data_IF_985695839447
#
_entry.id   IF_985695839447
#
_cell.length_a   1.000
_cell.length_b   1.000
_cell.length_c   1.000
_cell.angle_alpha   90.00
_cell.angle_beta   90.00
_cell.angle_gamma   90.00
#
_symmetry.space_group_name_H-M   'P 1'
#
loop_
_entity.id
_entity.type
_entity.pdbx_description
1 polymer ?
#
# COMPACT_ATOMS: atom_id res chain seq x y z
N UNK A 1 -25.67 -34.98 92.35
CA UNK A 1 -25.03 -35.92 91.51
C UNK A 1 -25.50 -35.16 90.14
N UNK A 2 -23.85 -35.10 89.47
CA UNK A 2 -24.04 -33.35 88.19
C UNK A 2 -24.30 -34.02 87.06
N UNK A 3 -24.84 -33.25 86.38
CA UNK A 3 -25.40 -33.56 84.73
C UNK A 3 -24.76 -32.27 84.14
N UNK A 4 -23.69 -32.22 83.26
CA UNK A 4 -22.34 -31.56 82.61
C UNK A 4 -23.44 -31.40 80.92
N UNK A 5 -23.96 -29.84 81.15
CA UNK A 5 -24.44 -29.77 79.42
C UNK A 5 -23.24 -29.48 78.74
N UNK A 6 -22.87 -29.93 77.66
CA UNK A 6 -22.12 -29.93 76.46
C UNK A 6 -22.77 -28.69 75.59
N UNK A 7 -22.75 -27.78 75.48
CA UNK A 7 -22.73 -26.46 74.29
C UNK A 7 -21.97 -27.16 73.37
N UNK A 8 -22.36 -27.51 72.00
CA UNK A 8 -21.94 -27.83 71.12
C UNK A 8 -21.62 -26.31 70.17
N UNK A 9 -20.66 -26.22 69.86
CA UNK A 9 -20.37 -24.67 69.31
C UNK A 9 -20.54 -25.32 67.47
N UNK A 10 -21.22 -24.06 67.41
CA UNK A 10 -21.93 -24.31 65.87
C UNK A 10 -20.72 -23.31 65.11
N UNK A 11 -19.99 -23.72 64.51
CA UNK A 11 -19.09 -22.96 63.38
C UNK A 11 -20.05 -22.05 62.70
N UNK A 12 -20.75 -20.73 62.76
CA UNK A 12 -21.23 -20.37 61.16
C UNK A 12 -20.27 -20.20 60.29
N UNK A 13 -21.03 -21.23 59.31
CA UNK A 13 -20.43 -20.63 57.92
C UNK A 13 -20.55 -19.45 57.48
N UNK A 14 -19.61 -19.03 57.15
CA UNK A 14 -19.79 -17.64 56.49
C UNK A 14 -20.56 -17.59 54.86
N UNK A 15 -21.58 -17.07 54.77
CA UNK A 15 -22.37 -17.13 53.39
C UNK A 15 -21.20 -17.01 52.28
N UNK A 16 -20.92 -17.75 50.97
CA UNK A 16 -20.26 -17.70 49.84
C UNK A 16 -21.28 -16.32 49.39
N UNK A 17 -20.56 -14.76 49.53
CA UNK A 17 -21.29 -13.92 48.31
C UNK A 17 -21.53 -14.54 47.05
N UNK A 18 -23.02 -14.24 47.19
CA UNK A 18 -23.25 -15.09 45.75
C UNK A 18 -23.30 -13.36 44.73
N UNK A 19 -22.27 -13.74 43.91
CA UNK A 19 -22.17 -12.93 43.13
C UNK A 19 -23.45 -12.67 42.07
N UNK A 20 -23.68 -11.70 41.64
CA UNK A 20 -25.38 -11.73 41.15
C UNK A 20 -24.50 -11.82 39.79
N UNK A 21 -25.45 -12.30 38.88
CA UNK A 21 -25.17 -12.41 37.15
C UNK A 21 -24.73 -11.41 36.50
N UNK A 22 -26.05 -10.35 36.78
CA UNK A 22 -25.54 -8.85 36.50
C UNK A 22 -24.39 -8.17 36.46
N UNK A 23 -23.71 -8.70 37.78
CA UNK A 23 -22.49 -7.82 38.38
C UNK A 23 -21.35 -8.48 37.20
N UNK A 24 -21.40 -9.82 37.08
CA UNK A 24 -20.33 -10.32 36.27
C UNK A 24 -20.66 -10.11 35.13
N UNK A 25 -21.92 -9.79 34.16
CA UNK A 25 -21.83 -9.42 33.18
C UNK A 25 -21.48 -7.95 32.96
N UNK A 26 -21.37 -6.88 33.86
CA UNK A 26 -21.05 -5.78 33.88
C UNK A 26 -19.87 -5.48 33.86
N UNK A 27 -19.04 -6.39 34.57
CA UNK A 27 -17.74 -6.69 34.67
C UNK A 27 -17.33 -7.31 33.55
N UNK A 28 -17.81 -8.14 32.82
CA UNK A 28 -17.40 -8.76 31.32
C UNK A 28 -17.05 -7.75 30.48
N UNK A 29 -18.43 -6.86 30.37
CA UNK A 29 -18.86 -5.65 28.97
C UNK A 29 -17.67 -4.92 29.40
N UNK A 30 -17.22 -4.24 30.63
CA UNK A 30 -16.73 -2.96 31.19
C UNK A 30 -15.30 -3.63 30.35
N UNK A 31 -14.97 -4.54 31.10
CA UNK A 31 -13.03 -5.38 30.59
C UNK A 31 -12.98 -5.39 29.04
N UNK A 32 -14.18 -5.69 28.10
CA UNK A 32 -14.34 -5.68 26.85
C UNK A 32 -14.02 -4.12 26.32
N UNK A 33 -14.68 -3.41 27.03
CA UNK A 33 -14.51 -1.82 26.41
C UNK A 33 -13.27 -1.29 26.79
N UNK A 34 -12.88 -1.46 27.94
CA UNK A 34 -11.70 -1.04 28.26
C UNK A 34 -10.46 -1.74 27.30
N UNK A 35 -10.80 -2.96 26.87
CA UNK A 35 -9.41 -3.26 25.53
C UNK A 35 -9.52 -3.02 24.40
N UNK A 36 -11.24 -2.62 23.59
CA UNK A 36 -11.20 -2.13 23.08
C UNK A 36 -10.53 -0.96 22.69
N UNK A 37 -11.02 0.23 23.83
CA UNK A 37 -10.11 1.18 24.01
C UNK A 37 -8.96 1.50 24.18
N UNK A 38 -8.28 0.42 24.62
CA UNK A 38 -6.37 0.25 24.59
C UNK A 38 -5.97 -0.20 23.36
N UNK A 39 -6.68 -0.92 22.37
CA UNK A 39 -6.42 -1.44 21.10
C UNK A 39 -6.26 -0.25 20.53
N UNK A 40 -7.20 0.43 20.59
CA UNK A 40 -7.59 1.79 19.67
C UNK A 40 -6.61 2.76 19.97
N UNK A 41 -6.57 2.98 21.51
CA UNK A 41 -5.02 4.06 21.80
C UNK A 41 -3.57 3.35 21.43
N UNK A 42 -3.71 2.35 21.47
CA UNK A 42 -2.15 1.98 20.91
C UNK A 42 -2.06 2.31 19.41
N UNK A 43 -2.89 1.63 18.94
CA UNK A 43 -3.01 1.93 17.34
C UNK A 43 -3.01 3.63 16.79
N UNK A 44 -3.58 4.62 17.90
CA UNK A 44 -3.13 5.93 17.57
C UNK A 44 -1.55 6.33 17.74
N UNK A 45 -1.30 5.71 18.58
CA UNK A 45 0.32 5.85 19.27
C UNK A 45 1.28 5.50 18.14
N UNK A 46 1.11 3.99 17.33
CA UNK A 46 1.85 4.22 16.56
C UNK A 46 1.58 4.53 15.41
N UNK A 47 0.79 5.06 14.87
CA UNK A 47 0.61 5.55 13.78
C UNK A 47 1.37 6.92 13.82
N UNK A 48 1.01 7.74 15.26
CA UNK A 48 1.91 8.88 15.56
C UNK A 48 3.25 8.87 14.86
N UNK A 49 3.95 7.35 15.93
CA UNK A 49 5.33 7.60 15.57
C UNK A 49 5.76 7.30 14.29
N UNK A 50 4.67 6.62 13.74
CA UNK A 50 5.05 6.14 12.49
C UNK A 50 5.09 7.65 11.36
N UNK A 51 4.24 8.71 11.51
CA UNK A 51 4.61 9.97 10.59
C UNK A 51 5.31 10.59 10.97
N UNK A 52 5.76 10.61 12.48
CA UNK A 52 6.92 11.12 13.15
C UNK A 52 8.29 11.24 12.38
N UNK A 53 8.26 9.85 12.17
CA UNK A 53 9.57 8.92 11.52
C UNK A 53 9.66 9.20 10.13
N UNK A 54 8.37 9.60 9.02
CA UNK A 54 8.46 9.94 8.35
C UNK A 54 8.95 11.73 7.90
N UNK A 55 8.32 12.47 9.28
CA UNK A 55 8.17 13.58 8.58
C UNK A 55 9.59 14.19 9.43
N UNK A 56 10.03 13.31 10.35
CA UNK A 56 11.65 13.62 10.30
C UNK A 56 12.54 13.72 9.10
N UNK A 57 12.64 12.13 8.73
CA UNK A 57 13.03 11.45 7.43
C UNK A 57 13.09 12.91 6.38
N UNK A 58 11.93 13.38 6.45
CA UNK A 58 11.58 14.58 5.16
C UNK A 58 12.06 15.35 5.24
N UNK A 59 12.44 16.08 6.55
CA UNK A 59 12.97 16.94 7.05
C UNK A 59 14.84 17.03 6.86
N UNK A 60 15.39 16.15 6.80
CA UNK A 60 16.64 15.94 6.95
C UNK A 60 16.91 15.77 5.42
N UNK A 61 15.98 15.59 4.60
CA UNK A 61 16.29 15.30 3.44
C UNK A 61 16.02 16.76 2.76
N UNK A 62 14.98 17.55 2.84
CA UNK A 62 15.00 18.15 1.99
C UNK A 62 13.38 18.24 1.69
N UNK A 63 12.91 16.89 1.81
CA UNK A 63 11.48 16.44 1.11
C UNK A 63 10.24 17.02 2.25
N UNK A 64 9.02 17.09 1.75
CA UNK A 64 7.48 17.40 2.13
C UNK A 64 6.68 16.21 2.20
N UNK A 65 6.70 16.26 3.55
CA UNK A 65 5.75 15.35 3.93
C UNK A 65 4.40 15.84 4.00
N UNK A 66 3.23 14.55 3.29
CA UNK A 66 2.00 15.22 3.59
C UNK A 66 1.26 14.11 4.06
N UNK A 67 -0.08 13.87 4.54
CA UNK A 67 -0.73 12.93 5.12
C UNK A 67 -2.39 13.44 4.73
N UNK A 68 -2.51 12.24 3.52
CA UNK A 68 -4.13 12.23 2.87
C UNK A 68 -3.84 13.42 1.84
N UNK A 69 -3.93 13.34 0.56
CA UNK A 69 -4.15 14.03 -0.41
C UNK A 69 -5.55 13.55 -0.93
N UNK A 70 -6.62 14.42 -0.64
CA UNK A 70 -7.77 14.09 -1.45
C UNK A 70 -7.39 14.52 -2.87
N UNK A 71 -8.36 13.40 -3.88
CA UNK A 71 -8.56 13.32 -5.06
C UNK A 71 -7.03 13.28 -5.47
N UNK A 72 -6.22 13.25 -5.30
CA UNK A 72 -4.59 12.59 -5.67
C UNK A 72 -4.96 11.69 -6.67
N UNK A 73 -5.66 10.36 -6.34
CA UNK A 73 -5.94 9.16 -6.97
C UNK A 73 -6.57 9.83 -8.50
N UNK A 74 -7.53 10.23 -8.54
CA UNK A 74 -8.11 11.19 -9.63
C UNK A 74 -7.16 11.54 -10.81
N UNK A 75 -6.40 12.84 -10.06
CA UNK A 75 -5.67 13.63 -10.60
C UNK A 75 -5.02 12.10 -11.61
N UNK A 76 -4.33 11.31 -11.02
CA UNK A 76 -2.92 10.44 -11.74
C UNK A 76 -3.43 9.05 -12.09
N UNK A 77 -4.84 9.02 -12.14
CA UNK A 77 -5.64 7.81 -12.94
C UNK A 77 -5.02 7.39 -14.29
N UNK A 78 -5.05 8.79 -15.17
CA UNK A 78 -4.45 8.55 -16.61
C UNK A 78 -3.31 7.77 -16.77
N UNK A 79 -2.55 8.12 -15.94
CA UNK A 79 -1.47 7.74 -16.03
C UNK A 79 -0.98 5.97 -15.06
N UNK A 80 -2.18 5.99 -14.09
CA UNK A 80 -1.84 4.36 -13.85
C UNK A 80 -3.86 4.08 -13.05
N UNK A 81 -4.44 3.55 -14.05
CA UNK A 81 -5.68 3.39 -14.03
C UNK A 81 -6.11 2.46 -12.51
N UNK A 82 -4.61 1.63 -12.16
CA UNK A 82 -4.60 1.15 -10.77
C UNK A 82 -5.83 2.16 -9.59
N UNK A 83 -5.31 3.60 -9.66
CA UNK A 83 -5.51 4.15 -8.53
C UNK A 83 -7.11 4.63 -8.92
N UNK A 84 -7.67 3.89 -9.36
CA UNK A 84 -9.03 4.47 -10.29
C UNK A 84 -10.17 2.80 -9.35
N UNK A 85 -9.38 2.22 -9.25
CA UNK A 85 -10.13 0.97 -8.43
C UNK A 85 -10.64 0.60 -7.70
N UNK A 86 -11.92 -0.65 -7.64
CA UNK A 86 -12.29 -0.70 -6.29
C UNK A 86 -13.06 0.44 -5.47
N UNK A 87 -13.12 0.11 -3.99
CA UNK A 87 -13.93 1.45 -3.34
C UNK A 87 -12.91 1.39 -2.02
N UNK A 88 -13.46 2.13 -1.20
CA UNK A 88 -12.96 2.43 -0.01
C UNK A 88 -11.32 2.89 0.20
N UNK A 89 -11.35 3.98 -0.97
CA UNK A 89 -9.65 4.29 -1.65
C UNK A 89 -9.11 5.08 -0.39
N UNK A 90 -8.23 4.82 -0.58
CA UNK A 90 -7.02 5.98 0.95
C UNK A 90 -5.73 6.12 0.38
N UNK A 91 -5.28 7.07 0.00
CA UNK A 91 -4.49 8.01 -0.18
C UNK A 91 -3.24 8.17 1.32
N UNK A 92 -2.81 7.73 1.66
CA UNK A 92 -1.95 7.42 2.90
C UNK A 92 -0.96 8.56 2.72
N UNK A 93 0.82 8.31 3.98
CA UNK A 93 1.45 8.70 3.80
C UNK A 93 1.77 9.47 2.45
N UNK A 94 2.34 10.24 1.99
CA UNK A 94 3.18 10.91 0.80
C UNK A 94 4.35 12.17 1.37
N UNK A 95 4.94 11.44 0.28
CA UNK A 95 6.66 11.87 0.19
C UNK A 95 6.94 12.83 -1.14
N UNK A 96 7.09 14.03 -0.90
CA UNK A 96 6.97 14.60 -2.52
C UNK A 96 8.74 15.58 -2.48
N UNK A 97 9.31 15.58 -3.39
CA UNK A 97 10.42 16.16 -3.17
C UNK A 97 10.98 16.26 -4.80
N UNK A 98 12.32 16.36 -4.96
CA UNK A 98 13.07 16.16 -6.06
C UNK A 98 14.43 15.19 -6.05
N UNK A 99 14.56 14.54 -6.94
CA UNK A 99 16.03 13.82 -7.21
C UNK A 99 16.55 13.74 -8.50
N UNK A 100 17.22 13.89 -8.43
CA UNK A 100 18.25 14.15 -9.84
C UNK A 100 17.68 15.19 -10.33
N UNK A 101 17.18 16.13 -10.04
CA UNK A 101 16.47 17.29 -11.04
C UNK A 101 14.67 17.03 -11.59
N UNK A 102 14.28 15.78 -11.11
CA UNK A 102 13.18 15.42 -11.54
C UNK A 102 11.93 15.17 -9.88
N UNK A 103 11.28 15.90 -9.80
CA UNK A 103 9.98 16.10 -8.78
C UNK A 103 9.44 14.33 -8.65
N UNK A 104 9.31 13.74 -7.48
CA UNK A 104 8.69 12.70 -7.33
C UNK A 104 7.31 12.59 -6.49
N UNK A 105 6.58 12.00 -6.48
CA UNK A 105 5.69 11.44 -5.03
C UNK A 105 5.79 10.11 -4.81
N UNK A 106 6.24 9.52 -3.86
CA UNK A 106 6.13 8.56 -2.86
C UNK A 106 5.27 8.50 -2.17
N UNK A 107 4.11 7.51 -1.87
CA UNK A 107 3.38 7.27 -1.33
C UNK A 107 2.46 6.20 -0.81
N UNK A 108 2.20 5.99 -0.07
CA UNK A 108 1.13 4.26 0.10
C UNK A 108 -0.13 4.80 -0.20
N UNK A 109 -0.98 3.75 -0.74
CA UNK A 109 -2.48 3.79 -1.52
C UNK A 109 -2.92 2.03 -0.92
N UNK A 110 -4.21 2.46 -0.68
CA UNK A 110 -5.14 1.67 -0.63
C UNK A 110 -6.34 1.10 -0.90
N UNK A 111 -7.06 0.60 -1.23
CA UNK A 111 -7.90 0.27 -1.65
C UNK A 111 -8.70 -1.25 -1.67
N UNK A 112 -10.20 -1.50 -1.69
CA UNK A 112 -10.81 -2.69 -1.52
C UNK A 112 -11.84 -3.09 -2.46
N UNK A 113 -11.21 -4.31 -3.10
CA UNK A 113 -12.05 -5.25 -4.15
C UNK A 113 -12.88 -6.20 -3.52
N UNK A 114 -14.11 -6.61 -4.42
CA UNK A 114 -15.59 -6.94 -3.51
C UNK A 114 -16.03 -6.69 -2.47
N UNK A 115 -16.76 -7.59 -2.01
CA UNK A 115 -17.77 -7.23 -1.29
C UNK A 115 -17.75 -8.20 -0.60
N UNK A 116 -18.24 -8.03 0.94
CA UNK A 116 -18.67 -8.92 2.22
C UNK A 116 -17.86 -9.73 2.57
N UNK A 117 -17.55 -11.58 2.34
CA UNK A 117 -16.81 -11.72 2.48
C UNK A 117 -15.36 -12.25 1.48
N UNK A 118 -16.19 -11.49 0.77
CA UNK A 118 -14.59 -11.50 -0.70
C UNK A 118 -14.33 -10.62 -0.73
N UNK A 119 -14.77 -9.74 0.32
CA UNK A 119 -13.83 -8.41 0.00
C UNK A 119 -12.44 -8.32 0.64
N UNK A 120 -11.40 -7.74 -0.43
CA UNK A 120 -9.74 -7.97 0.04
C UNK A 120 -9.12 -6.48 -0.22
N UNK A 121 -8.23 -6.23 0.56
CA UNK A 121 -8.01 -4.91 0.76
C UNK A 121 -6.60 -5.20 -0.19
N UNK A 122 -6.05 -4.31 -0.37
CA UNK A 122 -4.88 -3.77 -0.96
C UNK A 122 -4.39 -2.82 -0.55
N UNK A 123 -3.04 -3.43 -0.79
CA UNK A 123 -1.74 -1.83 -0.13
C UNK A 123 -0.94 -1.87 -1.76
N UNK A 124 -0.41 -0.79 -1.73
CA UNK A 124 0.79 -0.69 -2.37
C UNK A 124 1.30 0.31 -1.87
N UNK A 125 2.92 0.47 -2.04
CA UNK A 125 4.21 1.69 -2.01
C UNK A 125 4.28 2.18 -3.32
N UNK A 126 4.09 3.10 -3.89
CA UNK A 126 4.53 3.64 -5.05
C UNK A 126 5.24 4.83 -4.98
N UNK A 127 5.69 5.53 -5.87
CA UNK A 127 6.78 6.25 -6.82
C UNK A 127 6.13 6.83 -7.62
N UNK A 128 5.49 8.00 -7.63
CA UNK A 128 5.50 8.84 -9.19
C UNK A 128 6.01 9.35 -9.71
N UNK A 129 6.36 9.88 -10.76
CA UNK A 129 7.69 11.02 -11.24
C UNK A 129 7.18 11.74 -12.21
N UNK A 130 7.46 13.19 -12.17
CA UNK A 130 6.65 14.26 -13.06
C UNK A 130 8.14 14.11 -14.20
N UNK A 131 8.38 13.54 -15.49
CA UNK A 131 9.37 13.55 -16.37
C UNK A 131 9.03 14.35 -17.34
N UNK A 132 10.52 14.92 -17.57
CA UNK A 132 10.38 15.92 -18.38
C UNK A 132 10.51 15.87 -19.98
N UNK A 133 8.90 15.30 -19.82
CA UNK A 133 8.50 14.99 -21.66
C UNK A 133 7.86 15.29 -22.06
N UNK A 134 7.63 16.09 -23.26
CA UNK A 134 6.81 16.97 -23.03
C UNK A 134 6.48 16.98 -25.52
N UNK A 135 5.14 16.66 -25.59
CA UNK A 135 5.15 16.74 -27.39
C UNK A 135 5.32 15.32 -27.63
N UNK A 136 5.75 15.02 -28.97
CA UNK A 136 5.95 13.54 -29.23
C UNK A 136 6.66 13.07 -28.53
N UNK A 137 7.35 13.45 -27.37
CA UNK A 137 8.29 12.74 -26.74
C UNK A 137 7.24 11.93 -25.37
N UNK A 138 6.31 12.74 -25.36
CA UNK A 138 5.10 11.83 -23.97
C UNK A 138 5.22 10.33 -24.12
N UNK A 139 5.41 9.55 -22.98
CA UNK A 139 5.47 8.16 -22.72
C UNK A 139 3.55 7.86 -23.61
N UNK A 140 3.58 6.84 -24.25
CA UNK A 140 2.55 6.24 -24.47
C UNK A 140 2.19 5.63 -23.14
N UNK A 141 0.21 5.30 -23.04
CA UNK A 141 -0.05 5.26 -22.18
C UNK A 141 0.29 3.38 -22.02
N UNK A 142 0.65 3.35 -20.62
CA UNK A 142 1.47 1.95 -20.66
C UNK A 142 1.44 1.07 -19.29
N UNK A 143 1.06 -0.51 -18.97
CA UNK A 143 1.20 -1.00 -17.79
C UNK A 143 1.86 -1.96 -18.28
N UNK A 144 2.37 -2.42 -16.71
CA UNK A 144 3.27 -3.20 -17.05
C UNK A 144 3.14 -3.93 -15.55
N UNK A 145 2.80 -5.37 -15.71
CA UNK A 145 2.64 -6.04 -14.12
C UNK A 145 2.95 -7.75 -14.69
N UNK A 146 3.72 -8.22 -13.91
CA UNK A 146 4.51 -9.76 -13.02
C UNK A 146 3.08 -10.55 -13.89
N UNK A 147 3.42 -11.53 -14.59
CA UNK A 147 2.28 -12.53 -15.05
C UNK A 147 1.42 -13.02 -13.74
N UNK A 148 0.50 -13.22 -13.90
CA UNK A 148 -0.69 -13.74 -12.97
C UNK A 148 -1.43 -13.14 -11.87
N UNK A 149 -0.39 -11.56 -11.66
CA UNK A 149 -0.99 -10.55 -10.60
C UNK A 149 -2.12 -10.35 -10.79
N UNK A 150 -2.65 -9.58 -11.76
CA UNK A 150 -3.68 -8.96 -11.80
C UNK A 150 -4.91 -8.50 -13.50
N UNK A 151 -5.11 -9.77 -13.38
CA UNK A 151 -6.24 -9.89 -14.35
C UNK A 151 -7.37 -8.86 -14.94
N UNK A 152 -7.38 -8.37 -13.43
CA UNK A 152 -8.79 -7.42 -13.32
C UNK A 152 -8.44 -5.79 -13.35
N UNK A 153 -6.98 -5.47 -13.18
CA UNK A 153 -6.54 -4.53 -13.28
C UNK A 153 -6.47 -4.66 -15.26
N UNK A 154 -5.95 -5.52 -15.66
CA UNK A 154 -5.15 -5.49 -17.45
C UNK A 154 -6.46 -5.24 -18.03
N UNK A 155 -8.18 -5.90 -17.21
CA UNK A 155 -8.93 -5.32 -18.18
C UNK A 155 -9.61 -4.23 -18.05
N UNK A 156 -9.22 -3.03 -17.58
CA UNK A 156 -9.31 -1.53 -17.51
C UNK A 156 -8.53 -1.12 -18.14
N UNK A 157 -7.25 -1.61 -19.03
CA UNK A 157 -6.83 -0.60 -20.12
C UNK A 157 -6.88 -1.03 -21.27
N UNK A 158 -8.23 -1.98 -21.54
CA UNK A 158 -8.53 -2.01 -23.06
C UNK A 158 -7.33 -2.13 -23.89
N UNK A 159 -7.58 -3.18 -24.86
CA UNK A 159 -6.08 -3.81 -25.81
C UNK A 159 -5.94 -5.21 -25.53
N UNK A 160 -4.72 -5.63 -26.27
CA UNK A 160 -4.56 -7.20 -26.15
C UNK A 160 -3.26 -6.85 -25.49
N UNK A 161 -2.24 -7.88 -25.04
CA UNK A 161 -1.24 -8.25 -24.23
C UNK A 161 -0.33 -7.77 -25.32
N UNK A 162 0.94 -6.98 -25.49
CA UNK A 162 1.75 -6.45 -25.93
C UNK A 162 2.98 -7.78 -26.06
N UNK A 163 3.06 -9.16 -26.83
CA UNK A 163 3.89 -9.95 -26.66
C UNK A 163 5.24 -9.33 -27.47
N UNK A 164 6.64 -9.95 -27.52
CA UNK A 164 7.70 -10.03 -28.14
C UNK A 164 8.30 -10.92 -28.65
N UNK A 165 8.23 -11.57 -29.50
CA UNK A 165 8.80 -12.67 -30.07
C UNK A 165 10.02 -12.90 -29.94
N UNK A 166 10.62 -12.06 -30.26
CA UNK A 166 12.25 -11.87 -30.11
C UNK A 166 12.62 -11.47 -28.66
N UNK A 167 12.30 -11.40 -27.89
CA UNK A 167 11.75 -11.60 -25.98
C UNK A 167 11.08 -12.55 -25.30
N UNK A 168 11.21 -13.95 -25.68
CA UNK A 168 9.85 -14.40 -24.47
C UNK A 168 10.48 -14.64 -23.53
N UNK A 169 11.17 -14.18 -23.02
CA UNK A 169 11.49 -14.41 -21.35
C UNK A 169 11.14 -13.73 -21.42
N UNK A 170 10.56 -12.35 -21.38
CA UNK A 170 10.18 -10.85 -21.03
C UNK A 170 8.78 -11.07 -21.29
N UNK A 171 8.01 -11.60 -22.21
CA UNK A 171 7.20 -11.98 -22.73
C UNK A 171 5.88 -13.13 -21.71
N UNK A 172 7.14 -14.04 -21.03
CA UNK A 172 6.62 -14.62 -20.08
C UNK A 172 6.84 -14.41 -18.67
N UNK A 173 7.26 -13.29 -18.22
CA UNK A 173 7.44 -12.91 -16.74
C UNK A 173 6.20 -11.81 -16.87
N UNK A 174 6.49 -10.94 -17.49
CA UNK A 174 5.56 -9.77 -17.57
C UNK A 174 4.30 -9.53 -18.54
N UNK A 175 2.88 -9.20 -18.28
CA UNK A 175 1.77 -8.51 -19.16
C UNK A 175 2.11 -7.13 -18.99
N UNK A 176 1.92 -6.74 -20.69
CA UNK A 176 2.27 -5.42 -21.39
C UNK A 176 1.15 -4.99 -21.50
N UNK A 177 0.72 -3.89 -21.57
CA UNK A 177 -0.46 -3.40 -22.28
C UNK A 177 -0.13 -1.67 -22.76
N UNK A 178 -0.91 -1.54 -23.79
CA UNK A 178 -0.97 0.35 -23.79
C UNK A 178 -2.25 0.36 -25.05
N UNK A 179 -2.43 1.78 -25.15
CA UNK A 179 -3.46 2.16 -26.02
C UNK A 179 -2.79 2.30 -27.35
N UNK A 180 -1.47 2.51 -27.38
CA UNK A 180 -0.91 2.98 -28.71
C UNK A 180 0.17 2.23 -28.61
N UNK A 181 -0.10 0.62 -29.58
CA UNK A 181 1.14 -0.63 -29.18
C UNK A 181 2.22 -0.20 -30.02
N UNK A 182 1.91 0.36 -31.13
CA UNK A 182 3.52 1.04 -31.59
C UNK A 182 4.39 1.99 -31.11
N UNK A 183 3.75 2.90 -30.21
CA UNK A 183 4.64 3.49 -29.22
C UNK A 183 5.08 2.71 -27.74
N UNK A 184 4.17 2.08 -27.55
CA UNK A 184 4.74 1.10 -26.02
C UNK A 184 5.83 0.27 -27.14
N UNK A 185 5.89 -0.14 -27.93
CA UNK A 185 6.80 -1.69 -28.83
C UNK A 185 8.31 -0.77 -29.44
N UNK A 186 8.12 0.77 -29.18
CA UNK A 186 9.26 1.27 -29.62
C UNK A 186 9.63 1.59 -28.16
N UNK A 187 9.03 2.13 -27.30
CA UNK A 187 9.74 2.44 -25.97
C UNK A 187 10.43 1.19 -25.42
N UNK A 188 9.64 0.10 -25.59
CA UNK A 188 10.40 -1.42 -24.84
C UNK A 188 11.49 -1.88 -25.57
N UNK A 189 12.44 -1.21 -26.30
CA UNK A 189 14.04 -1.58 -26.65
C UNK A 189 13.99 -3.08 -26.32
N UNK A 190 15.35 -3.83 -27.18
CA UNK A 190 15.50 -5.48 -26.82
C UNK A 190 16.13 -5.26 -25.07
N UNK A 191 16.86 -4.18 -24.54
CA UNK A 191 17.86 -3.74 -23.49
C UNK A 191 16.64 -3.75 -22.39
N UNK A 192 15.76 -2.75 -22.49
CA UNK A 192 14.69 -2.52 -21.86
C UNK A 192 14.20 -3.81 -21.43
N UNK A 193 13.56 -4.29 -22.37
CA UNK A 193 13.03 -5.80 -22.08
C UNK A 193 14.02 -6.88 -21.25
N UNK A 194 14.79 -6.80 -21.74
CA UNK A 194 15.96 -8.01 -21.51
C UNK A 194 16.46 -7.71 -19.35
N UNK A 195 16.50 -6.07 -18.96
CA UNK A 195 16.41 -5.79 -18.08
C UNK A 195 15.26 -6.19 -16.57
N UNK A 196 13.81 -5.69 -17.78
CA UNK A 196 12.97 -6.41 -16.69
C UNK A 196 12.56 -8.31 -17.02
N UNK A 197 13.14 -8.57 -18.02
CA UNK A 197 13.04 -10.27 -17.78
C UNK A 197 13.88 -10.90 -16.41
N UNK A 198 15.05 -10.16 -16.13
CA UNK A 198 16.11 -10.56 -15.35
C UNK A 198 15.80 -10.06 -14.02
N UNK A 199 14.80 -8.43 -14.05
CA UNK A 199 14.58 -7.85 -12.29
C UNK A 199 13.21 -8.00 -12.62
N UNK A 200 12.68 -9.27 -12.11
CA UNK A 200 11.09 -9.84 -12.06
C UNK A 200 10.70 -9.06 -10.83
N UNK A 201 9.02 -8.92 -11.07
CA UNK A 201 8.55 -8.31 -9.70
C UNK A 201 8.22 -6.63 -10.06
N UNK A 202 8.56 -6.06 -11.26
CA UNK A 202 8.62 -4.54 -11.23
C UNK A 202 7.12 -4.58 -11.63
N UNK A 203 6.49 -3.73 -11.29
CA UNK A 203 4.94 -2.71 -11.70
C UNK A 203 5.72 -1.52 -12.17
N UNK A 204 4.97 -0.88 -13.71
CA UNK A 204 4.99 0.63 -13.88
C UNK A 204 4.09 1.14 -14.67
N UNK A 205 3.51 1.87 -14.47
CA UNK A 205 2.28 2.49 -15.81
C UNK A 205 3.21 4.08 -15.62
N UNK A 206 2.71 4.04 -16.94
CA UNK A 206 2.52 5.92 -17.29
C UNK A 206 1.79 6.28 -18.29
N UNK A 207 1.93 7.53 -18.89
CA UNK A 207 0.84 8.20 -19.72
C UNK A 207 1.34 9.78 -19.90
N UNK A 208 1.65 10.50 -20.84
CA UNK A 208 2.40 11.89 -21.25
C UNK A 208 3.68 11.63 -20.05
N UNK A 209 3.49 12.81 -19.02
CA UNK A 209 4.70 13.10 -18.39
C UNK A 209 5.13 12.15 -17.43
N UNK A 210 3.81 11.53 -16.86
CA UNK A 210 3.89 10.27 -15.67
C UNK A 210 4.47 9.29 -15.99
N UNK A 211 4.95 8.95 -15.00
CA UNK A 211 5.74 7.40 -14.68
C UNK A 211 5.66 6.81 -13.43
N UNK A 212 4.88 5.84 -13.13
CA UNK A 212 4.25 5.38 -11.62
C UNK A 212 5.38 3.86 -11.35
N UNK A 213 5.77 3.66 -10.81
CA UNK A 213 6.47 2.55 -10.19
C UNK A 213 5.65 2.40 -9.08
N UNK A 214 5.72 1.16 -8.41
CA UNK A 214 5.35 0.59 -7.11
C UNK A 214 5.46 -0.81 -6.95
N UNK A 215 5.51 -1.36 -5.64
CA UNK A 215 5.26 -2.26 -5.10
C UNK A 215 3.98 -2.89 -4.07
N UNK A 216 3.77 -4.28 -3.95
CA UNK A 216 2.79 -4.45 -2.93
C UNK A 216 3.56 -4.28 -1.81
N UNK A 217 2.30 -4.12 -0.76
CA UNK A 217 2.67 -4.19 0.75
C UNK A 217 2.75 -2.05 1.00
N UNK A 218 2.85 -1.84 2.05
CA UNK A 218 2.85 -0.49 2.63
C UNK A 218 4.23 0.44 2.57
N UNK A 219 3.94 1.46 2.64
CA UNK A 219 5.60 2.10 2.37
C UNK A 219 6.85 1.69 3.12
N UNK A 220 8.08 1.28 2.84
CA UNK A 220 8.57 1.21 3.64
C UNK A 220 9.23 2.22 5.04
N UNK A 221 9.38 1.64 5.92
CA UNK A 221 9.71 2.39 7.33
C UNK A 221 11.23 3.32 6.78
N UNK A 222 10.90 4.96 7.09
CA UNK A 222 12.00 5.61 6.68
C UNK A 222 14.25 4.89 6.92
N UNK A 223 14.16 4.20 7.12
CA UNK A 223 15.14 3.44 7.16
C UNK A 223 15.25 2.60 5.77
N UNK A 224 14.80 2.35 5.38
CA UNK A 224 14.32 1.98 3.93
C UNK A 224 13.54 2.16 2.99
N UNK A 225 13.41 3.64 3.53
CA UNK A 225 12.85 4.50 2.18
C UNK A 225 14.07 4.77 1.17
N UNK A 226 15.29 5.33 1.43
CA UNK A 226 16.23 5.82 0.37
C UNK A 226 16.34 4.64 -0.57
N UNK A 227 16.24 3.12 -0.05
CA UNK A 227 16.82 2.19 -1.07
C UNK A 227 15.71 2.03 -1.81
N UNK A 228 14.12 2.46 -1.42
CA UNK A 228 12.97 2.18 -1.99
C UNK A 228 12.85 3.26 -3.08
N UNK A 229 13.68 4.46 -2.90
CA UNK A 229 13.40 5.73 -3.71
C UNK A 229 14.91 5.37 -5.07
N UNK A 230 15.95 4.94 -4.63
CA UNK A 230 16.88 4.33 -5.73
C UNK A 230 16.63 3.61 -6.65
N UNK A 231 15.50 2.82 -5.97
CA UNK A 231 15.01 1.36 -7.36
C UNK A 231 14.51 1.92 -7.73
N UNK A 232 13.22 2.79 -7.38
CA UNK A 232 12.14 3.41 -8.01
C UNK A 232 13.24 4.86 -9.50
N UNK A 233 13.89 5.60 -8.87
CA UNK A 233 15.27 6.34 -9.63
C UNK A 233 15.37 5.23 -10.93
N UNK A 234 15.98 4.46 -10.53
CA UNK A 234 16.80 3.15 -11.27
C UNK A 234 15.52 2.34 -12.30
N UNK A 235 14.46 2.25 -11.68
CA UNK A 235 13.69 2.42 -13.01
C UNK A 235 13.16 3.19 -13.88
N UNK A 236 13.15 4.65 -13.40
CA UNK A 236 12.67 5.54 -14.23
C UNK A 236 13.49 6.36 -15.50
N UNK A 237 15.20 6.15 -14.28
CA UNK A 237 16.26 5.81 -15.93
C UNK A 237 15.82 5.47 -16.98
N UNK A 238 15.40 4.53 -16.88
CA UNK A 238 15.25 3.14 -17.90
C UNK A 238 14.33 3.92 -18.96
N UNK A 239 13.01 4.60 -18.38
CA UNK A 239 12.43 4.99 -19.55
C UNK A 239 12.67 6.73 -19.55
N UNK A 240 13.64 7.54 -19.50
CA UNK A 240 14.28 8.65 -19.88
C UNK A 240 15.43 9.05 -21.12
N UNK A 241 15.75 7.20 -21.07
CA UNK A 241 16.63 7.38 -21.99
C UNK A 241 15.96 6.80 -23.46
N UNK A 242 14.88 6.63 -23.49
CA UNK A 242 13.92 6.23 -24.83
C UNK A 242 13.70 7.45 -25.83
#
# INVERSE_FOLDING_TARGET
MAARDRAGNVSQLTPMSQTHPETIVAVAVGSFLALLAAVVAYGRVVDRRRRAAYQQFCLERGFRFEHEQPGAEERHARACPLLSQGHARHWGITITGTRSGVSFTAFEYQWTTGHGRSARTHTIAALLWALSRAGEKALPQLLLTPEGMWDKIAALFGGQDIDFEDSPEFSRAYRLRGSDEAGVRALFTPDLRHIFAVDRDQHVAGAGSELMWWRNGPLPPPEGLDEFLMEGERIRVLFDRG
#
